data_IF_659092132352
#
_entry.id   IF_659092132352
#
_cell.length_a   1.000
_cell.length_b   1.000
_cell.length_c   1.000
_cell.angle_alpha   90.00
_cell.angle_beta   90.00
_cell.angle_gamma   90.00
#
_symmetry.space_group_name_H-M   'P 1'
#
loop_
_entity.id
_entity.type
_entity.pdbx_description
1 polymer ?
#
# COMPACT_ATOMS: atom_id res chain seq x y z
N UNK A 1 30.69 -125.31 45.14
CA UNK A 1 29.87 -124.55 46.46
C UNK A 1 29.37 -125.74 47.58
N UNK A 2 29.29 -125.24 48.41
CA UNK A 2 27.98 -125.96 49.53
C UNK A 2 26.90 -126.24 48.95
N UNK A 3 26.26 -126.86 49.82
CA UNK A 3 24.79 -126.74 49.32
C UNK A 3 23.68 -126.59 50.04
N UNK A 4 24.34 -125.22 50.50
CA UNK A 4 24.06 -124.15 50.91
C UNK A 4 24.66 -122.54 49.70
N UNK A 5 24.72 -122.64 48.88
CA UNK A 5 25.25 -121.81 47.73
C UNK A 5 26.41 -120.55 47.84
N UNK A 6 26.82 -121.02 48.84
CA UNK A 6 28.25 -120.35 49.26
C UNK A 6 29.51 -120.47 48.90
N UNK A 7 30.27 -119.91 47.90
CA UNK A 7 31.58 -120.37 47.79
C UNK A 7 32.68 -121.05 49.25
N UNK A 8 32.92 -122.23 48.81
CA UNK A 8 33.57 -122.61 49.25
C UNK A 8 35.43 -122.22 49.50
N UNK A 9 35.71 -121.52 50.92
CA UNK A 9 37.30 -120.54 50.70
C UNK A 9 38.03 -122.09 50.75
N UNK A 10 37.90 -123.34 50.97
CA UNK A 10 38.91 -124.25 50.51
C UNK A 10 38.42 -125.90 49.83
N UNK A 11 39.26 -126.02 49.24
CA UNK A 11 38.68 -127.08 48.35
C UNK A 11 39.59 -128.41 48.39
N UNK A 12 38.76 -129.66 49.24
CA UNK A 12 39.84 -130.59 49.88
C UNK A 12 39.45 -131.91 49.30
N UNK A 13 40.73 -132.72 48.51
CA UNK A 13 40.63 -134.00 48.01
C UNK A 13 40.79 -135.38 48.93
N UNK A 14 39.37 -135.92 49.01
CA UNK A 14 39.53 -136.42 50.47
C UNK A 14 40.57 -138.14 50.16
N UNK A 15 40.67 -138.30 49.23
CA UNK A 15 41.69 -139.45 48.67
C UNK A 15 43.33 -139.04 48.73
N UNK A 16 43.91 -138.19 49.03
CA UNK A 16 44.82 -137.80 49.12
C UNK A 16 45.17 -136.04 49.92
N UNK A 17 44.12 -135.89 50.56
CA UNK A 17 44.39 -134.99 51.62
C UNK A 17 44.73 -133.36 50.78
N UNK A 18 44.98 -133.20 49.32
CA UNK A 18 45.36 -132.24 48.52
C UNK A 18 44.48 -130.94 49.01
N UNK A 19 44.88 -129.44 49.77
CA UNK A 19 43.86 -128.75 49.98
C UNK A 19 44.08 -127.33 49.12
N UNK A 20 43.03 -127.05 48.19
CA UNK A 20 43.07 -126.34 47.33
C UNK A 20 42.56 -124.74 48.53
N UNK A 21 43.26 -123.62 48.41
CA UNK A 21 43.26 -122.48 49.51
C UNK A 21 43.00 -121.39 48.61
N UNK A 22 43.42 -120.92 47.21
CA UNK A 22 42.71 -119.97 46.52
C UNK A 22 43.43 -120.42 45.08
N UNK A 23 42.27 -119.77 44.21
CA UNK A 23 42.60 -119.98 43.13
C UNK A 23 42.47 -118.70 42.25
N UNK A 24 44.02 -118.49 41.71
CA UNK A 24 44.63 -116.58 41.09
C UNK A 24 44.23 -117.51 39.54
N UNK A 25 43.31 -116.63 39.30
CA UNK A 25 43.34 -116.41 37.43
C UNK A 25 44.14 -115.23 36.65
N UNK A 26 45.18 -115.89 36.62
CA UNK A 26 46.32 -115.71 35.87
C UNK A 26 46.04 -114.76 34.68
N UNK A 27 44.85 -115.20 33.89
CA UNK A 27 44.85 -114.88 32.57
C UNK A 27 43.25 -115.51 31.56
N UNK A 28 42.79 -114.43 31.45
CA UNK A 28 41.45 -115.17 30.55
C UNK A 28 41.36 -114.65 29.40
N UNK A 29 41.47 -115.83 28.38
CA UNK A 29 41.58 -115.10 26.72
C UNK A 29 40.46 -115.88 26.25
N UNK A 30 39.24 -115.83 25.53
CA UNK A 30 38.91 -116.24 24.27
C UNK A 30 39.57 -117.05 23.39
N UNK A 31 39.46 -118.36 23.28
CA UNK A 31 39.61 -119.35 22.93
C UNK A 31 39.09 -119.39 21.72
N UNK A 32 38.39 -118.40 21.07
CA UNK A 32 37.48 -118.58 19.76
C UNK A 32 38.17 -117.01 19.11
N UNK A 33 38.35 -116.82 17.95
CA UNK A 33 39.12 -115.91 17.33
C UNK A 33 38.21 -114.85 17.36
N UNK A 34 36.76 -115.46 16.46
CA UNK A 34 36.03 -114.11 16.18
C UNK A 34 35.09 -114.12 17.92
N UNK A 35 35.35 -114.64 18.95
CA UNK A 35 34.95 -113.97 19.90
C UNK A 35 36.05 -112.55 20.10
N UNK A 36 37.12 -113.28 20.11
CA UNK A 36 38.11 -112.06 20.46
C UNK A 36 38.30 -110.51 19.32
N UNK A 37 37.74 -111.39 18.20
CA UNK A 37 37.83 -109.71 17.45
C UNK A 37 36.57 -108.63 17.66
N UNK A 38 35.13 -109.72 18.08
CA UNK A 38 33.97 -109.04 18.45
C UNK A 38 33.88 -108.10 20.02
N UNK A 39 34.83 -108.55 20.61
CA UNK A 39 35.22 -108.33 22.15
C UNK A 39 36.37 -106.72 21.17
N UNK A 40 37.01 -106.76 20.51
CA UNK A 40 38.05 -106.02 20.28
C UNK A 40 37.32 -104.50 19.76
N UNK A 41 36.35 -105.03 18.75
CA UNK A 41 35.14 -103.94 18.09
C UNK A 41 34.93 -103.57 18.75
N UNK A 42 33.80 -104.44 20.26
CA UNK A 42 33.15 -103.93 21.40
C UNK A 42 34.09 -102.67 22.08
N UNK A 43 35.17 -103.33 21.97
CA UNK A 43 36.34 -101.79 23.09
C UNK A 43 36.20 -100.33 21.82
N UNK A 44 36.61 -100.86 20.64
CA UNK A 44 36.62 -99.84 19.65
C UNK A 44 35.63 -98.54 19.58
N UNK A 45 34.11 -99.26 19.47
CA UNK A 45 32.61 -98.96 19.43
C UNK A 45 32.73 -97.74 20.84
N UNK A 46 32.80 -98.32 22.02
CA UNK A 46 33.07 -97.77 23.36
C UNK A 46 33.77 -96.59 23.42
N UNK A 47 35.06 -96.38 22.87
CA UNK A 47 35.93 -95.19 22.42
C UNK A 47 35.07 -94.49 22.02
N UNK A 48 34.91 -94.98 20.34
CA UNK A 48 34.17 -93.67 19.75
C UNK A 48 32.78 -93.26 20.32
N UNK A 49 32.23 -93.96 20.86
CA UNK A 49 30.90 -93.66 21.70
C UNK A 49 31.70 -92.40 22.93
N UNK A 50 32.22 -92.50 23.97
CA UNK A 50 32.80 -91.42 24.54
C UNK A 50 33.51 -90.34 23.75
N UNK A 51 34.36 -90.88 22.79
CA UNK A 51 35.18 -89.66 22.03
C UNK A 51 34.28 -88.66 21.66
N UNK A 52 32.90 -89.43 21.16
CA UNK A 52 31.66 -88.58 20.15
C UNK A 52 31.03 -88.39 21.32
N UNK A 53 30.77 -88.61 22.77
CA UNK A 53 30.04 -87.48 24.19
C UNK A 53 30.81 -86.70 24.14
N UNK A 54 32.07 -87.15 24.72
CA UNK A 54 33.04 -85.54 25.13
C UNK A 54 32.73 -84.75 23.77
N UNK A 55 32.59 -85.00 22.41
CA UNK A 55 32.75 -83.24 21.38
C UNK A 55 31.67 -83.50 21.56
N UNK A 56 30.38 -84.00 21.64
CA UNK A 56 29.17 -83.34 21.52
C UNK A 56 28.68 -82.50 22.56
N UNK A 57 29.51 -82.82 23.94
CA UNK A 57 29.26 -81.90 25.21
C UNK A 57 29.94 -80.89 24.76
N UNK A 58 31.47 -80.93 24.50
CA UNK A 58 31.87 -79.72 24.29
C UNK A 58 31.16 -78.53 23.10
N UNK A 59 31.05 -79.21 22.28
CA UNK A 59 30.03 -78.59 20.90
C UNK A 59 29.07 -77.47 21.69
N UNK A 60 28.07 -78.10 22.23
CA UNK A 60 27.03 -77.70 23.23
C UNK A 60 27.25 -76.88 24.34
N UNK A 61 28.68 -76.83 24.83
CA UNK A 61 28.86 -76.08 25.92
C UNK A 61 29.48 -74.77 25.19
N UNK A 62 30.55 -75.09 24.20
CA UNK A 62 30.84 -74.34 23.12
C UNK A 62 29.24 -73.05 22.34
N UNK A 63 28.26 -73.54 22.01
CA UNK A 63 27.11 -72.78 21.58
C UNK A 63 26.47 -71.93 22.50
N UNK A 64 26.58 -72.59 23.83
CA UNK A 64 25.91 -72.15 25.07
C UNK A 64 26.52 -71.03 25.22
N UNK A 65 28.01 -70.55 25.42
CA UNK A 65 28.87 -69.89 25.50
C UNK A 65 28.61 -69.06 24.30
N UNK A 66 28.36 -68.97 23.21
CA UNK A 66 28.03 -68.07 22.12
C UNK A 66 26.81 -67.90 21.73
N UNK A 67 25.82 -68.18 22.28
CA UNK A 67 24.62 -67.89 22.39
C UNK A 67 23.95 -66.45 23.48
N UNK A 68 25.10 -66.95 24.72
CA UNK A 68 25.35 -66.14 26.07
C UNK A 68 25.94 -64.49 25.55
N UNK A 69 27.05 -65.22 24.80
CA UNK A 69 27.92 -63.30 24.35
C UNK A 69 26.85 -62.96 23.05
N UNK A 70 26.45 -63.73 22.18
CA UNK A 70 25.62 -63.35 21.05
C UNK A 70 24.05 -62.15 22.20
N UNK A 71 23.56 -62.95 23.22
CA UNK A 71 23.01 -62.44 23.67
C UNK A 71 23.22 -60.91 24.96
N UNK A 72 24.17 -60.94 25.26
CA UNK A 72 24.81 -59.68 26.11
C UNK A 72 25.45 -58.96 24.88
N UNK A 73 25.56 -59.23 23.62
CA UNK A 73 26.11 -57.65 22.66
C UNK A 73 25.13 -57.44 22.54
N UNK A 74 23.55 -58.25 22.06
CA UNK A 74 21.99 -57.61 21.24
C UNK A 74 22.34 -56.51 22.48
N UNK A 75 21.67 -56.97 23.76
CA UNK A 75 21.56 -56.16 24.59
C UNK A 75 22.33 -54.95 24.58
N UNK A 76 23.46 -54.62 24.55
CA UNK A 76 24.52 -53.51 24.77
C UNK A 76 24.16 -52.58 23.38
N UNK A 77 24.07 -53.26 22.44
CA UNK A 77 23.49 -53.07 21.08
C UNK A 77 22.45 -51.93 21.00
N UNK A 78 21.35 -52.43 22.23
CA UNK A 78 19.80 -51.85 22.35
C UNK A 78 20.16 -50.83 23.25
N UNK A 79 21.12 -50.80 24.35
CA UNK A 79 21.48 -49.81 25.27
C UNK A 79 21.49 -48.95 24.94
N UNK A 80 23.00 -49.03 23.88
CA UNK A 80 23.53 -47.97 23.41
C UNK A 80 22.68 -47.30 22.36
N UNK A 81 21.65 -48.13 21.21
CA UNK A 81 20.56 -47.26 20.64
C UNK A 81 20.08 -46.67 21.64
N UNK A 82 19.38 -47.25 22.40
CA UNK A 82 18.08 -46.18 23.31
C UNK A 82 19.07 -44.94 23.47
N UNK A 83 19.87 -45.30 24.40
CA UNK A 83 21.02 -43.53 24.82
C UNK A 83 21.43 -42.80 23.64
N UNK A 84 21.46 -43.12 22.38
CA UNK A 84 22.02 -42.94 21.18
C UNK A 84 20.08 -41.59 20.68
N UNK A 85 19.23 -42.55 20.86
CA UNK A 85 17.66 -42.02 20.71
C UNK A 85 16.99 -41.48 21.42
N UNK A 86 17.80 -41.13 22.69
CA UNK A 86 17.20 -39.88 24.37
C UNK A 86 18.06 -38.91 23.63
N UNK A 87 19.44 -39.45 23.34
CA UNK A 87 19.74 -37.70 23.07
C UNK A 87 19.27 -37.32 21.75
N UNK A 88 19.08 -37.85 20.77
CA UNK A 88 18.28 -37.40 19.23
C UNK A 88 17.40 -36.95 19.55
N UNK A 89 16.48 -37.37 20.35
CA UNK A 89 15.24 -36.49 20.97
C UNK A 89 15.59 -34.89 21.29
N UNK A 90 16.63 -35.21 22.38
CA UNK A 90 16.92 -33.58 22.86
C UNK A 90 17.13 -32.62 21.79
N UNK A 91 18.14 -33.02 21.30
CA UNK A 91 18.66 -32.21 19.61
C UNK A 91 17.75 -32.06 18.78
N UNK A 92 16.52 -32.49 18.57
CA UNK A 92 15.54 -32.63 18.25
C UNK A 92 14.44 -31.34 18.46
N UNK A 93 13.94 -31.80 20.21
CA UNK A 93 13.18 -31.01 20.41
C UNK A 93 14.01 -29.04 20.68
N UNK A 94 15.53 -29.31 20.67
CA UNK A 94 16.19 -28.09 20.84
C UNK A 94 15.91 -27.17 19.60
N UNK A 95 16.29 -28.24 18.15
CA UNK A 95 16.21 -27.55 16.96
C UNK A 95 14.71 -26.97 16.84
N UNK A 96 13.51 -27.70 17.49
CA UNK A 96 12.57 -27.09 17.11
C UNK A 96 11.99 -26.10 17.89
N UNK A 97 12.56 -25.92 19.26
CA UNK A 97 12.53 -24.40 19.54
C UNK A 97 13.06 -23.60 19.27
N UNK A 98 14.81 -23.49 18.54
CA UNK A 98 15.46 -22.69 17.61
C UNK A 98 15.00 -22.45 16.31
N UNK A 99 14.21 -22.88 15.67
CA UNK A 99 13.74 -23.20 14.38
C UNK A 99 11.96 -22.02 14.50
N UNK A 100 11.36 -22.57 15.69
CA UNK A 100 10.66 -21.18 16.33
C UNK A 100 10.98 -19.91 16.62
N UNK A 101 12.11 -20.10 17.40
CA UNK A 101 12.99 -18.84 17.82
C UNK A 101 13.29 -18.36 16.51
N UNK A 102 13.88 -18.47 15.79
CA UNK A 102 14.42 -18.25 14.80
C UNK A 102 13.06 -17.52 13.24
N UNK A 103 12.43 -18.03 13.52
CA UNK A 103 10.96 -17.64 12.78
C UNK A 103 10.61 -16.42 13.10
N UNK A 104 10.60 -16.72 14.73
CA UNK A 104 9.69 -15.05 15.44
C UNK A 104 10.56 -14.23 15.81
N UNK A 105 12.18 -14.37 15.70
CA UNK A 105 13.37 -13.76 15.31
C UNK A 105 13.31 -12.54 14.28
N UNK A 106 12.78 -13.48 13.03
CA UNK A 106 13.09 -12.88 12.19
C UNK A 106 11.54 -12.07 11.83
N UNK A 107 10.56 -12.66 11.84
CA UNK A 107 9.21 -11.88 11.87
C UNK A 107 9.28 -10.41 12.73
N UNK A 108 9.56 -10.60 14.30
CA UNK A 108 10.07 -9.53 14.89
C UNK A 108 10.71 -8.49 14.38
N UNK A 109 12.14 -8.68 14.08
CA UNK A 109 12.95 -8.20 13.16
C UNK A 109 12.46 -7.35 11.91
N UNK A 110 11.67 -8.08 10.65
CA UNK A 110 11.06 -7.38 9.87
C UNK A 110 9.88 -6.51 10.41
N UNK A 111 9.56 -6.94 11.14
CA UNK A 111 7.61 -6.32 11.79
C UNK A 111 8.65 -4.73 12.18
N UNK A 112 9.53 -4.82 13.19
CA UNK A 112 10.60 -3.68 14.00
C UNK A 112 10.90 -2.75 12.52
N UNK A 113 11.68 -3.36 11.70
CA UNK A 113 12.51 -2.77 10.69
C UNK A 113 11.65 -2.19 9.75
N UNK A 114 10.32 -2.58 9.37
CA UNK A 114 8.97 -2.11 8.33
C UNK A 114 8.40 -0.90 9.19
N UNK A 115 8.29 -1.28 10.57
CA UNK A 115 7.34 -0.24 11.43
C UNK A 115 8.78 1.50 11.61
N UNK A 116 9.99 0.65 11.67
CA UNK A 116 10.71 2.23 11.73
C UNK A 116 11.19 2.92 10.47
N UNK A 117 10.96 1.99 9.42
CA UNK A 117 10.78 3.07 7.51
C UNK A 117 9.42 3.59 7.93
N UNK A 118 8.47 3.34 8.41
CA UNK A 118 7.14 3.94 7.80
C UNK A 118 7.43 5.04 8.93
N UNK A 119 8.12 5.10 10.31
CA UNK A 119 8.14 6.12 11.06
C UNK A 119 8.79 7.13 10.46
N UNK A 120 9.98 7.16 10.26
CA UNK A 120 11.05 7.97 9.29
C UNK A 120 10.42 8.30 8.08
N UNK A 121 9.59 7.83 7.19
CA UNK A 121 8.92 8.32 5.92
C UNK A 121 8.02 8.98 6.36
N UNK A 122 7.10 9.12 7.82
CA UNK A 122 5.63 9.96 7.95
C UNK A 122 6.63 10.92 8.78
N UNK A 123 7.82 10.63 9.69
CA UNK A 123 8.31 11.82 10.43
C UNK A 123 8.48 12.98 9.08
N UNK A 124 9.78 12.16 8.03
CA UNK A 124 10.08 13.26 7.18
C UNK A 124 9.02 13.80 6.01
N UNK A 125 7.66 12.91 5.98
CA UNK A 125 6.98 13.80 4.78
C UNK A 125 5.91 15.01 5.71
N UNK A 126 6.30 14.99 6.92
CA UNK A 126 5.25 15.55 8.06
C UNK A 126 6.64 17.06 7.73
N UNK A 127 7.99 16.78 8.17
CA UNK A 127 8.74 17.85 7.83
C UNK A 127 8.93 18.44 6.47
N UNK A 128 8.50 17.99 5.62
CA UNK A 128 8.80 17.97 4.36
C UNK A 128 7.58 19.21 3.86
N UNK A 129 6.38 18.61 4.03
CA UNK A 129 5.06 19.12 4.03
C UNK A 129 5.07 20.77 5.05
N UNK A 130 5.48 20.86 6.07
CA UNK A 130 6.11 22.07 7.31
C UNK A 130 7.21 22.72 6.39
N UNK A 131 7.86 22.49 5.62
CA UNK A 131 8.91 23.37 4.68
C UNK A 131 8.88 23.78 3.54
N UNK A 132 7.68 22.66 2.57
CA UNK A 132 7.12 23.15 1.45
C UNK A 132 5.73 24.56 1.94
N UNK A 133 5.09 24.19 3.04
CA UNK A 133 3.99 25.46 3.70
C UNK A 133 4.71 26.36 3.89
N UNK A 134 5.68 26.45 4.80
CA UNK A 134 6.44 28.30 4.78
C UNK A 134 7.09 28.02 3.76
N UNK A 135 8.02 27.82 2.37
CA UNK A 135 8.25 28.41 1.29
C UNK A 135 7.29 28.63 0.33
N UNK A 136 5.97 27.75 0.69
CA UNK A 136 4.53 29.01 -0.23
C UNK A 136 4.54 29.94 0.43
N UNK A 137 4.13 30.09 1.87
CA UNK A 137 3.96 31.35 2.31
C UNK A 137 4.79 32.70 2.27
N UNK A 138 6.27 31.79 2.08
CA UNK A 138 7.28 33.54 1.63
C UNK A 138 6.84 33.61 0.22
N UNK A 139 6.71 32.77 -0.44
CA UNK A 139 6.46 32.99 -1.76
C UNK A 139 5.36 33.79 -1.85
N UNK A 140 4.24 33.40 -1.28
CA UNK A 140 3.18 34.20 -1.54
C UNK A 140 3.03 35.25 -0.91
N UNK A 141 3.88 35.91 -0.18
CA UNK A 141 4.22 37.23 0.80
C UNK A 141 4.86 38.11 -0.22
N UNK A 142 6.00 37.70 -0.71
CA UNK A 142 6.65 38.31 -1.38
C UNK A 142 6.19 38.60 -2.70
N UNK A 143 5.20 37.45 -3.39
CA UNK A 143 4.10 38.11 -4.39
C UNK A 143 3.01 39.11 -4.25
N UNK A 144 2.88 39.19 -3.12
CA UNK A 144 1.57 39.86 -2.78
C UNK A 144 2.01 41.82 -2.37
N UNK A 145 3.68 41.39 -1.89
CA UNK A 145 4.13 42.32 -1.31
C UNK A 145 4.79 43.40 -3.09
N UNK A 146 4.81 42.33 -3.86
CA UNK A 146 5.16 43.05 -5.25
C UNK A 146 4.13 43.37 -5.97
N UNK A 147 2.76 42.74 -5.78
CA UNK A 147 1.45 43.79 -6.21
C UNK A 147 0.71 44.94 -5.54
N UNK A 148 1.29 44.88 -4.46
CA UNK A 148 0.71 45.97 -3.66
C UNK A 148 1.89 47.09 -4.48
N UNK A 149 3.05 47.11 -3.86
CA UNK A 149 3.90 48.21 -4.63
C UNK A 149 3.11 48.70 -5.94
N UNK A 150 3.37 47.35 -7.43
CA UNK A 150 2.60 47.86 -8.20
C UNK A 150 0.97 48.50 -8.30
N UNK A 151 0.31 48.43 -7.39
CA UNK A 151 -0.79 48.98 -7.27
C UNK A 151 -0.95 50.36 -6.85
N UNK A 152 0.13 50.63 -5.89
CA UNK A 152 -0.01 51.83 -5.40
C UNK A 152 1.11 53.20 -6.35
N UNK A 153 1.68 52.21 -6.73
CA UNK A 153 2.04 53.37 -7.93
C UNK A 153 1.31 53.44 -9.38
N UNK A 154 0.61 52.80 -9.71
CA UNK A 154 -0.77 52.66 -10.66
C UNK A 154 -1.71 53.64 -10.19
N UNK A 155 -2.27 53.63 -8.92
CA UNK A 155 -3.08 54.24 -8.78
C UNK A 155 -2.63 55.76 -8.34
N UNK A 156 -1.62 56.37 -7.99
CA UNK A 156 -0.50 56.76 -7.91
C UNK A 156 -0.23 58.11 -8.95
N UNK A 157 -0.44 56.97 -10.07
CA UNK A 157 -0.36 57.78 -11.43
C UNK A 157 -1.54 58.18 -11.85
N UNK A 158 -2.76 57.27 -12.07
CA UNK A 158 -3.99 57.76 -11.99
C UNK A 158 -4.48 58.74 -10.78
N UNK A 159 -3.87 59.08 -10.09
CA UNK A 159 -4.60 59.97 -9.27
C UNK A 159 -4.09 61.22 -9.83
N UNK A 160 -2.55 61.15 -10.54
CA UNK A 160 -2.10 62.67 -11.11
C UNK A 160 -2.69 62.73 -12.09
N UNK A 161 -2.53 61.91 -13.00
CA UNK A 161 -3.76 62.00 -14.36
C UNK A 161 -4.78 62.39 -14.30
N UNK A 162 -5.84 62.22 -13.13
CA UNK A 162 -6.76 62.18 -12.75
C UNK A 162 -7.39 64.09 -12.23
N UNK A 163 -6.12 64.34 -11.64
CA UNK A 163 -5.67 65.70 -11.62
C UNK A 163 -5.40 67.11 -12.25
N UNK A 164 -4.46 65.98 -13.41
CA UNK A 164 -4.29 66.99 -14.42
C UNK A 164 -5.16 66.98 -15.65
N UNK A 165 -6.08 65.84 -15.76
CA UNK A 165 -7.59 66.30 -16.27
C UNK A 165 -8.39 67.01 -16.09
N UNK A 166 -8.62 66.95 -14.68
CA UNK A 166 -9.57 68.23 -13.79
C UNK A 166 -8.59 69.51 -14.24
N UNK A 167 -7.74 70.08 -14.29
CA UNK A 167 -6.90 71.25 -14.12
C UNK A 167 -7.01 71.23 -15.76
N UNK A 168 -6.74 70.77 -16.65
CA UNK A 168 -7.19 70.67 -17.94
C UNK A 168 -8.44 71.14 -18.45
N UNK A 169 -9.40 70.47 -17.69
CA UNK A 169 -10.61 70.80 -17.85
C UNK A 169 -11.11 72.11 -17.73
N UNK A 170 -10.75 72.49 -16.68
CA UNK A 170 -11.03 73.59 -15.58
C UNK A 170 -10.60 74.97 -16.58
N UNK A 171 -9.38 74.80 -17.20
CA UNK A 171 -8.91 76.26 -17.96
C UNK A 171 -10.17 75.27 -18.88
N UNK A 172 -10.00 75.09 -20.08
CA UNK A 172 -11.00 74.83 -21.33
C UNK A 172 -11.91 75.34 -20.65
N UNK A 173 -12.76 75.06 -19.81
CA UNK A 173 -14.10 75.48 -19.52
C UNK A 173 -13.96 77.16 -19.22
N UNK A 174 -13.00 77.76 -18.31
CA UNK A 174 -12.29 79.12 -18.15
C UNK A 174 -12.43 79.64 -19.97
N UNK A 175 -11.74 79.38 -20.87
CA UNK A 175 -11.62 79.73 -21.93
C UNK A 175 -12.66 79.67 -22.99
N UNK A 176 -13.56 78.56 -22.08
CA UNK A 176 -15.05 79.02 -23.43
C UNK A 176 -15.97 79.57 -22.52
N UNK A 177 -15.83 80.01 -21.36
CA UNK A 177 -16.67 80.63 -20.42
C UNK A 177 -16.09 81.95 -21.22
N UNK A 178 -15.34 82.55 -21.19
CA UNK A 178 -14.39 83.67 -22.05
C UNK A 178 -14.88 84.02 -23.19
N UNK A 179 -14.69 82.85 -23.90
CA UNK A 179 -14.98 83.17 -25.34
C UNK A 179 -16.93 83.46 -25.24
N UNK A 180 -17.56 82.61 -24.68
CA UNK A 180 -18.80 82.87 -24.63
C UNK A 180 -19.35 84.29 -24.03
N UNK A 181 -18.52 84.55 -23.08
CA UNK A 181 -18.53 86.03 -22.49
C UNK A 181 -18.35 87.15 -23.91
N UNK A 182 -17.48 86.62 -24.47
CA UNK A 182 -16.92 87.77 -25.16
C UNK A 182 -17.91 87.67 -26.38
N UNK A 183 -18.60 86.60 -27.10
CA UNK A 183 -19.39 86.52 -27.94
C UNK A 183 -20.93 87.07 -27.84
N UNK A 184 -21.24 86.90 -26.74
CA UNK A 184 -22.65 87.37 -26.11
C UNK A 184 -22.55 88.72 -25.69
N UNK A 185 -21.20 89.35 -25.57
CA UNK A 185 -20.83 90.99 -25.46
C UNK A 185 -21.04 91.45 -26.56
N UNK A 186 -20.38 91.09 -28.01
CA UNK A 186 -20.40 91.12 -28.69
C UNK A 186 -21.48 91.18 -29.51
N UNK A 187 -22.48 90.56 -29.57
CA UNK A 187 -23.85 90.35 -30.11
C UNK A 187 -24.69 91.76 -29.22
N UNK A 188 -24.46 91.52 -28.48
CA UNK A 188 -24.88 92.73 -27.08
C UNK A 188 -26.38 92.38 -26.77
N UNK A 189 -27.20 92.68 -25.37
CA UNK A 189 -28.08 92.18 -24.64
C UNK A 189 -29.66 92.47 -25.76
N UNK A 190 -29.28 93.93 -26.43
CA UNK A 190 -30.10 94.30 -27.22
C UNK A 190 -30.73 93.26 -28.60
N UNK A 191 -29.41 92.94 -28.83
CA UNK A 191 -29.46 92.08 -30.23
C UNK A 191 -30.33 90.79 -30.09
N UNK A 192 -29.82 89.74 -28.59
CA UNK A 192 -30.22 88.92 -28.00
C UNK A 192 -31.45 88.81 -27.76
N UNK A 193 -32.08 89.74 -27.58
CA UNK A 193 -33.13 90.27 -27.27
C UNK A 193 -34.30 90.12 -28.53
N UNK A 194 -33.92 91.06 -29.28
CA UNK A 194 -34.42 91.20 -30.26
C UNK A 194 -34.39 89.52 -31.10
N UNK A 195 -33.26 88.88 -31.15
CA UNK A 195 -33.36 87.15 -31.87
C UNK A 195 -34.31 86.78 -30.95
N UNK A 196 -34.34 86.43 -29.90
CA UNK A 196 -35.32 86.05 -29.03
C UNK A 196 -36.90 86.54 -29.54
N UNK A 197 -37.42 87.46 -29.90
CA UNK A 197 -38.21 88.23 -29.53
C UNK A 197 -38.68 87.83 -31.10
N UNK A 198 -37.51 87.40 -32.38
CA UNK A 198 -37.83 87.38 -33.50
C UNK A 198 -38.41 86.05 -34.26
N UNK A 199 -38.77 85.14 -33.33
CA UNK A 199 -39.11 84.24 -33.56
C UNK A 199 -41.02 84.50 -33.11
N UNK A 200 -41.05 84.63 -32.07
CA UNK A 200 -42.49 85.09 -31.45
C UNK A 200 -43.62 86.31 -32.71
N UNK A 201 -42.43 87.58 -32.48
CA UNK A 201 -42.70 88.52 -33.58
C UNK A 201 -43.12 88.47 -34.94
N UNK A 202 -42.51 87.36 -35.64
CA UNK A 202 -42.17 86.72 -37.09
C UNK A 202 -43.59 85.97 -37.26
N UNK A 203 -43.82 85.27 -36.60
CA UNK A 203 -44.91 84.23 -36.38
C UNK A 203 -46.38 85.12 -36.30
N UNK A 204 -45.80 85.99 -35.21
CA UNK A 204 -47.11 87.21 -35.45
C UNK A 204 -47.86 88.18 -36.12
N UNK A 205 -46.46 88.42 -37.38
CA UNK A 205 -46.39 89.23 -38.72
C UNK A 205 -46.82 88.46 -39.57
N UNK A 206 -46.99 87.05 -39.20
CA UNK A 206 -47.33 85.95 -40.52
C UNK A 206 -49.00 86.31 -40.61
N UNK A 207 -49.10 85.90 -39.28
CA UNK A 207 -50.53 85.89 -38.68
C UNK A 207 -51.13 86.58 -39.19
N UNK A 208 -50.44 88.12 -39.01
CA UNK A 208 -51.15 89.62 -39.40
C UNK A 208 -51.39 89.91 -40.63
N UNK A 209 -50.60 89.17 -41.34
CA UNK A 209 -50.04 89.35 -42.97
C UNK A 209 -51.01 88.50 -43.85
N UNK A 210 -51.40 87.29 -43.32
CA UNK A 210 -52.20 86.09 -43.06
C UNK A 210 -53.94 87.16 -42.89
N UNK A 211 -54.42 88.11 -42.92
CA UNK A 211 -55.61 88.28 -42.32
C UNK A 211 -56.31 87.96 -41.11
N UNK A 212 -55.40 87.82 -40.18
CA UNK A 212 -55.63 86.80 -38.93
C UNK A 212 -55.88 87.45 -37.85
N UNK A 213 -56.17 88.46 -37.10
CA UNK A 213 -55.60 88.62 -35.54
C UNK A 213 -55.88 87.58 -35.12
N UNK A 214 -54.85 87.73 -34.31
CA UNK A 214 -54.80 86.86 -33.21
C UNK A 214 -55.66 86.74 -31.92
N UNK A 215 -57.08 86.09 -32.29
CA UNK A 215 -57.84 86.14 -31.47
C UNK A 215 -57.82 84.41 -31.38
N UNK A 216 -58.39 84.21 -29.74
CA UNK A 216 -57.97 83.06 -29.21
C UNK A 216 -59.50 82.35 -29.79
N UNK A 217 -59.52 81.43 -30.11
CA UNK A 217 -60.75 80.64 -30.66
C UNK A 217 -61.08 79.99 -29.53
N UNK A 218 -62.52 80.45 -28.97
CA UNK A 218 -62.54 79.36 -27.36
C UNK A 218 -63.74 78.20 -27.78
N UNK A 219 -63.78 77.12 -28.56
CA UNK A 219 -64.93 75.91 -28.02
C UNK A 219 -64.28 75.36 -26.67
N UNK A 220 -65.48 75.27 -25.91
CA UNK A 220 -65.47 75.33 -24.20
C UNK A 220 -64.65 74.53 -23.74
N UNK A 221 -63.58 73.49 -23.96
CA UNK A 221 -63.06 72.40 -23.88
C UNK A 221 -61.50 72.03 -24.12
N UNK A 222 -61.21 72.96 -24.86
CA UNK A 222 -59.43 73.10 -24.92
C UNK A 222 -59.28 74.25 -26.20
N UNK A 223 -58.42 75.06 -25.09
CA UNK A 223 -58.30 76.22 -25.84
C UNK A 223 -56.55 76.31 -27.02
N UNK A 224 -57.30 75.66 -27.96
CA UNK A 224 -56.45 76.24 -29.04
C UNK A 224 -55.85 77.83 -29.51
N UNK A 225 -54.69 77.50 -28.83
CA UNK A 225 -53.62 78.59 -29.40
C UNK A 225 -53.10 78.70 -30.42
N UNK A 226 -53.49 79.81 -31.69
CA UNK A 226 -53.32 79.49 -33.32
C UNK A 226 -51.20 79.58 -33.02
N UNK A 227 -50.78 80.62 -31.98
CA UNK A 227 -49.65 79.95 -31.99
C UNK A 227 -48.66 78.87 -32.22
N UNK A 228 -49.22 78.03 -31.55
CA UNK A 228 -49.11 76.69 -31.29
C UNK A 228 -48.93 75.88 -32.46
N UNK A 229 -50.37 76.03 -33.14
CA UNK A 229 -50.89 75.14 -33.71
C UNK A 229 -49.95 75.34 -35.59
N UNK A 230 -49.76 76.63 -35.80
CA UNK A 230 -48.73 76.80 -36.48
C UNK A 230 -47.72 76.45 -36.99
N UNK A 231 -47.12 76.23 -35.76
CA UNK A 231 -45.62 75.13 -35.76
C UNK A 231 -45.63 74.22 -36.23
N UNK A 232 -46.70 73.23 -35.87
CA UNK A 232 -46.97 72.17 -36.42
C UNK A 232 -47.28 71.51 -37.68
N UNK A 233 -48.16 72.21 -38.59
CA UNK A 233 -48.21 72.55 -40.01
C UNK A 233 -46.99 72.88 -40.53
N UNK A 234 -45.80 74.05 -40.15
CA UNK A 234 -44.65 74.59 -40.93
C UNK A 234 -43.57 73.19 -40.87
N UNK A 235 -43.92 72.60 -39.65
CA UNK A 235 -42.31 72.09 -39.28
C UNK A 235 -42.57 70.55 -39.99
N UNK A 236 -43.70 70.16 -40.35
CA UNK A 236 -43.73 69.09 -41.76
C UNK A 236 -42.96 69.31 -42.96
N UNK A 237 -43.21 70.13 -43.48
CA UNK A 237 -42.53 70.41 -44.83
C UNK A 237 -40.92 70.66 -45.15
N UNK A 238 -40.40 70.39 -43.87
CA UNK A 238 -38.95 70.15 -43.77
C UNK A 238 -37.60 68.93 -44.06
N UNK A 239 -38.89 67.52 -43.71
CA UNK A 239 -38.10 66.98 -42.53
C UNK A 239 -37.94 65.41 -43.53
N UNK A 240 -38.06 65.67 -45.13
CA UNK A 240 -37.85 64.16 -46.02
C UNK A 240 -37.33 64.04 -46.63
N UNK A 241 -36.21 64.67 -46.52
CA UNK A 241 -34.66 64.84 -47.22
C UNK A 241 -33.25 63.96 -46.20
N UNK A 242 -32.98 63.01 -46.14
CA UNK A 242 -31.28 62.65 -45.39
C UNK A 242 -31.59 61.46 -44.30
N UNK A 243 -31.85 60.36 -45.13
CA UNK A 243 -31.81 59.50 -43.28
C UNK A 243 -31.46 57.95 -44.53
N UNK A 244 -29.75 58.26 -44.75
CA UNK A 244 -29.21 56.64 -45.15
C UNK A 244 -28.31 56.13 -44.08
N UNK A 245 -28.40 54.52 -44.07
CA UNK A 245 -27.87 53.52 -43.68
C UNK A 245 -26.52 54.06 -43.20
N UNK A 246 -26.34 52.81 -41.52
CA UNK A 246 -25.37 52.47 -41.44
C UNK A 246 -25.60 50.97 -40.59
N UNK A 247 -25.65 49.96 -41.17
CA UNK A 247 -25.12 48.65 -40.52
C UNK A 247 -23.70 48.40 -39.89
N UNK A 248 -23.31 48.03 -38.64
CA UNK A 248 -21.98 47.73 -38.43
C UNK A 248 -21.94 46.21 -37.63
N UNK A 249 -21.60 45.32 -38.28
CA UNK A 249 -21.39 44.44 -37.48
C UNK A 249 -20.64 43.79 -36.18
N UNK A 250 -21.29 43.30 -35.36
CA UNK A 250 -20.06 42.50 -34.17
C UNK A 250 -20.80 41.40 -33.93
N UNK A 251 -20.32 40.06 -34.67
CA UNK A 251 -20.52 38.87 -34.05
C UNK A 251 -20.55 38.28 -32.42
N UNK A 252 -20.77 37.20 -32.19
CA UNK A 252 -20.85 36.43 -31.17
C UNK A 252 -19.34 36.55 -30.20
N UNK A 253 -19.98 35.94 -28.93
CA UNK A 253 -19.22 35.24 -28.02
C UNK A 253 -20.70 35.03 -26.97
N UNK A 254 -21.13 34.35 -26.74
CA UNK A 254 -21.83 33.71 -25.82
C UNK A 254 -21.40 32.14 -25.12
N UNK A 255 -20.56 32.25 -24.17
CA UNK A 255 -20.12 31.47 -22.99
C UNK A 255 -21.08 30.67 -22.63
N UNK A 256 -21.80 29.13 -23.26
CA UNK A 256 -22.57 27.99 -22.87
C UNK A 256 -22.17 27.71 -21.68
N UNK A 257 -22.21 27.64 -20.38
CA UNK A 257 -21.98 27.37 -19.11
C UNK A 257 -22.83 25.90 -18.65
N UNK A 258 -22.30 24.98 -19.49
CA UNK A 258 -22.98 23.08 -19.50
C UNK A 258 -21.67 22.43 -18.62
N UNK A 259 -22.06 22.32 -17.13
CA UNK A 259 -22.19 20.99 -16.49
C UNK A 259 -21.66 19.70 -17.26
N UNK A 260 -20.06 19.17 -16.72
CA UNK A 260 -20.19 17.85 -16.78
C UNK A 260 -18.95 17.60 -16.01
N UNK A 261 -18.97 16.91 -14.85
CA UNK A 261 -18.02 16.48 -14.11
C UNK A 261 -18.39 15.34 -13.25
N UNK A 262 -18.64 14.58 -13.27
CA UNK A 262 -18.66 13.16 -12.66
C UNK A 262 -18.15 12.21 -13.03
N UNK A 263 -16.80 11.69 -11.63
CA UNK A 263 -15.97 10.23 -12.27
C UNK A 263 -14.78 10.32 -12.33
N UNK A 264 -13.69 10.74 -11.40
CA UNK A 264 -12.88 9.70 -11.03
C UNK A 264 -12.49 9.79 -9.75
#
# INVERSE_FOLDING_TARGET
MDENNKVRDRFVFSQNNLHITSIDVQSVEPVDQRTRDALQKSVQLAIEITTNSQEAAARHEAERLEQEARGRLERQKIEDETAAEAVRRTLLETRVQLAALESTGQATAEAQSRADAARIEGQSAVELAKLHAEASEIEADAELERLRKAREAELEFMRQKDSLKIAQLNEEMKIEVTRFTSMVSAIGPDNLRQIAKAGPEHNLRMLSALGLQSTLITDGTTPVNLLSTAHGLIGQLTRQSGETDKEDHRSRDTIALSDDGASA
#
